data_IF_047591415986
#
_entry.id   IF_047591415986
#
_cell.length_a   1.000
_cell.length_b   1.000
_cell.length_c   1.000
_cell.angle_alpha   90.00
_cell.angle_beta   90.00
_cell.angle_gamma   90.00
#
_symmetry.space_group_name_H-M   'P 1'
#
loop_
_entity.id
_entity.type
_entity.pdbx_description
1 polymer ?
#
# COMPACT_ATOMS: atom_id res chain seq x y z
N UNK A 1 -18.73 -54.48 10.35
CA UNK A 1 -18.83 -52.49 10.39
C UNK A 1 -17.53 -52.00 10.61
N UNK A 2 -16.76 -52.36 11.52
CA UNK A 2 -15.75 -51.88 11.47
C UNK A 2 -14.34 -51.63 10.22
N UNK A 3 -14.83 -52.87 9.01
CA UNK A 3 -13.43 -52.86 7.92
C UNK A 3 -13.78 -51.47 7.06
N UNK A 4 -14.77 -51.30 6.81
CA UNK A 4 -14.66 -50.14 6.09
C UNK A 4 -14.28 -48.43 6.51
N UNK A 5 -14.27 -48.08 7.39
CA UNK A 5 -14.17 -47.53 7.85
C UNK A 5 -12.24 -47.45 8.26
N UNK A 6 -11.33 -48.82 8.23
CA UNK A 6 -10.14 -48.65 8.62
C UNK A 6 -9.25 -47.83 7.41
N UNK A 7 -9.93 -48.09 5.42
CA UNK A 7 -9.68 -47.62 4.58
C UNK A 7 -9.30 -46.36 4.72
N UNK A 8 -10.32 -45.39 5.20
CA UNK A 8 -11.27 -43.94 5.66
C UNK A 8 -9.80 -43.28 6.45
N UNK A 9 -9.70 -43.70 7.50
CA UNK A 9 -8.67 -43.36 8.68
C UNK A 9 -7.58 -43.37 8.20
N UNK A 10 -7.37 -44.29 6.98
CA UNK A 10 -6.15 -44.84 6.76
C UNK A 10 -5.58 -43.46 5.78
N UNK A 11 -6.65 -43.28 5.20
CA UNK A 11 -6.23 -41.98 4.10
C UNK A 11 -6.52 -40.86 4.79
N UNK A 12 -7.23 -40.61 5.39
CA UNK A 12 -6.73 -39.01 6.34
C UNK A 12 -5.47 -39.18 6.95
N UNK A 13 -5.18 -40.02 7.91
CA UNK A 13 -3.76 -40.09 8.76
C UNK A 13 -2.50 -39.51 7.22
N UNK A 14 -2.78 -39.90 6.15
CA UNK A 14 -1.43 -40.04 5.41
C UNK A 14 -2.19 -38.22 4.31
N UNK A 15 -3.47 -37.90 4.18
CA UNK A 15 -3.97 -36.83 3.65
C UNK A 15 -3.55 -35.70 4.37
N UNK A 16 -4.07 -35.95 5.49
CA UNK A 16 -4.00 -34.27 6.58
C UNK A 16 -2.29 -33.64 6.01
N UNK A 17 -1.53 -34.66 6.75
CA UNK A 17 -0.02 -34.19 6.60
C UNK A 17 0.34 -33.79 5.46
N UNK A 18 -0.07 -34.49 4.20
CA UNK A 18 0.54 -34.42 2.79
C UNK A 18 -0.03 -32.87 2.38
N UNK A 19 -1.21 -32.41 2.37
CA UNK A 19 -1.72 -31.04 2.83
C UNK A 19 -1.19 -30.09 3.50
N UNK A 20 -0.83 -30.66 4.66
CA UNK A 20 0.20 -29.55 5.34
C UNK A 20 1.22 -29.20 5.21
N UNK A 21 2.29 -30.06 4.49
CA UNK A 21 3.14 -29.94 3.85
C UNK A 21 3.31 -29.24 2.27
N UNK A 22 2.08 -29.49 1.81
CA UNK A 22 1.94 -28.95 0.36
C UNK A 22 1.56 -26.95 1.52
N UNK A 23 0.84 -26.89 1.97
CA UNK A 23 0.57 -25.62 2.42
C UNK A 23 1.68 -24.64 2.90
N UNK A 24 2.35 -25.72 3.58
CA UNK A 24 3.88 -24.99 4.48
C UNK A 24 5.08 -24.54 3.05
N UNK A 25 4.85 -25.36 2.16
CA UNK A 25 5.43 -25.30 0.85
C UNK A 25 5.51 -23.96 0.26
N UNK A 26 3.83 -23.90 0.56
CA UNK A 26 3.54 -22.86 0.01
C UNK A 26 3.66 -21.42 0.20
N UNK A 27 3.42 -21.60 1.62
CA UNK A 27 3.29 -20.58 2.80
C UNK A 27 4.98 -20.35 2.30
N UNK A 28 5.86 -20.80 2.70
CA UNK A 28 6.97 -20.49 2.40
C UNK A 28 7.61 -19.86 1.18
N UNK A 29 7.61 -20.29 -0.42
CA UNK A 29 7.56 -19.72 -1.23
C UNK A 29 6.72 -19.19 -1.57
N UNK A 30 5.50 -18.24 -0.72
CA UNK A 30 4.81 -16.98 -1.74
C UNK A 30 4.86 -16.02 -0.54
N UNK A 31 5.16 -16.04 0.81
CA UNK A 31 5.32 -15.62 1.75
C UNK A 31 6.68 -14.63 1.65
N UNK A 32 6.72 -13.20 1.41
CA UNK A 32 7.63 -12.26 1.82
C UNK A 32 8.68 -12.50 2.91
N UNK A 33 9.60 -12.29 2.73
CA UNK A 33 10.75 -12.21 3.87
C UNK A 33 10.70 -11.59 4.98
N UNK A 34 9.87 -10.18 4.96
CA UNK A 34 9.17 -9.09 5.92
C UNK A 34 8.18 -9.81 6.50
N UNK A 35 7.31 -11.01 6.49
CA UNK A 35 6.37 -11.54 7.65
C UNK A 35 6.87 -12.96 8.09
N UNK A 36 7.70 -13.06 8.74
CA UNK A 36 8.75 -14.25 8.95
C UNK A 36 7.50 -14.68 9.94
N UNK A 37 6.98 -14.05 10.81
CA UNK A 37 5.75 -13.61 12.04
C UNK A 37 4.41 -14.63 11.88
N UNK A 38 3.69 -14.02 10.76
CA UNK A 38 2.78 -14.23 10.18
C UNK A 38 2.86 -15.64 9.21
N UNK A 39 4.15 -15.91 8.73
CA UNK A 39 4.60 -17.45 7.97
C UNK A 39 4.72 -18.50 8.91
N UNK A 40 4.93 -18.21 10.33
CA UNK A 40 5.34 -18.79 11.51
C UNK A 40 4.22 -19.46 12.17
N UNK A 41 3.16 -18.16 12.28
CA UNK A 41 1.96 -18.36 12.68
C UNK A 41 0.84 -19.61 11.68
N UNK A 42 0.66 -19.15 10.63
CA UNK A 42 -0.09 -19.94 9.37
C UNK A 42 0.69 -21.59 9.44
N UNK A 43 2.21 -22.06 10.25
CA UNK A 43 2.65 -23.41 9.46
C UNK A 43 2.36 -23.67 11.00
N UNK A 44 1.69 -23.35 12.31
CA UNK A 44 1.56 -23.59 13.25
C UNK A 44 0.24 -24.39 13.29
N UNK A 45 -0.47 -23.09 12.60
CA UNK A 45 -2.27 -23.41 12.37
C UNK A 45 -2.24 -24.98 11.49
N UNK A 46 -1.86 -24.84 10.57
CA UNK A 46 -1.69 -25.88 9.48
C UNK A 46 -1.33 -27.39 9.67
N UNK A 47 -0.02 -27.09 11.06
CA UNK A 47 0.21 -28.43 11.54
C UNK A 47 -0.82 -28.84 12.53
N UNK A 48 -1.27 -27.63 13.29
CA UNK A 48 -2.33 -28.08 14.45
C UNK A 48 -3.56 -28.53 13.97
N UNK A 49 -3.80 -28.48 12.93
CA UNK A 49 -5.57 -28.56 12.58
C UNK A 49 -5.59 -28.59 10.67
N UNK A 50 -4.18 -30.07 10.62
CA UNK A 50 -4.46 -30.04 8.65
C UNK A 50 -5.41 -29.90 7.71
N UNK A 51 -7.17 -30.15 8.16
CA UNK A 51 -8.46 -30.08 7.28
C UNK A 51 -8.21 -28.58 7.27
N UNK A 52 -8.88 -28.05 8.77
CA UNK A 52 -9.49 -26.75 8.36
C UNK A 52 -8.23 -25.63 8.71
N UNK A 53 -7.13 -25.71 8.76
CA UNK A 53 -6.05 -24.75 9.38
C UNK A 53 -5.18 -24.11 7.37
N UNK A 54 -5.63 -25.75 6.68
CA UNK A 54 -5.47 -25.55 5.03
C UNK A 54 -6.59 -24.72 4.41
N UNK A 55 -7.80 -24.72 5.21
CA UNK A 55 -9.17 -24.07 4.60
C UNK A 55 -8.69 -22.60 4.75
N UNK A 56 -8.09 -22.46 6.22
CA UNK A 56 -7.88 -20.87 6.84
C UNK A 56 -6.99 -20.35 6.21
N UNK A 57 -5.81 -20.77 5.87
CA UNK A 57 -4.47 -20.69 5.03
C UNK A 57 -5.29 -20.07 3.56
N UNK A 58 -5.89 -20.96 3.25
CA UNK A 58 -6.19 -20.67 1.28
C UNK A 58 -6.99 -19.03 1.64
N UNK A 59 -8.17 -18.84 2.56
CA UNK A 59 -9.00 -18.17 2.49
C UNK A 59 -8.02 -16.64 2.92
N UNK A 60 -7.41 -17.30 4.41
CA UNK A 60 -6.98 -15.37 4.64
C UNK A 60 -5.14 -15.89 4.83
N UNK A 61 -4.73 -16.50 5.06
CA UNK A 61 -3.21 -16.60 4.72
C UNK A 61 -2.77 -16.73 3.48
N UNK A 62 -3.34 -16.55 2.67
CA UNK A 62 -3.23 -16.04 0.98
C UNK A 62 -3.21 -14.33 0.96
N UNK A 63 -1.85 -13.49 0.94
CA UNK A 63 -2.11 -12.31 1.05
C UNK A 63 -2.25 -11.61 -0.46
N UNK A 64 -3.72 -11.65 -0.71
CA UNK A 64 -4.02 -11.07 -2.01
C UNK A 64 -3.93 -9.69 -2.50
N UNK A 65 -3.97 -9.10 -1.56
CA UNK A 65 -3.95 -7.56 -2.03
C UNK A 65 -2.65 -7.11 -1.83
N UNK A 66 -1.20 -7.67 -1.33
CA UNK A 66 -0.18 -7.19 -2.15
C UNK A 66 0.35 -7.99 -3.78
N UNK A 67 -0.38 -8.94 -4.06
CA UNK A 67 -0.40 -9.27 -5.44
C UNK A 67 -0.63 -8.72 -6.69
N UNK A 68 -1.87 -7.50 -6.56
CA UNK A 68 -2.48 -6.82 -7.18
C UNK A 68 -2.16 -5.19 -6.63
N UNK A 69 -1.36 -5.10 -5.66
CA UNK A 69 -0.50 -4.13 -5.88
C UNK A 69 0.83 -3.75 -6.33
N UNK A 70 1.63 -4.75 -6.67
CA UNK A 70 2.55 -5.52 -7.35
C UNK A 70 2.07 -4.87 -8.74
N UNK A 71 1.64 -5.80 -9.27
CA UNK A 71 0.75 -5.67 -10.73
C UNK A 71 0.60 -4.40 -11.31
N UNK A 72 -0.14 -3.88 -10.15
CA UNK A 72 -0.44 -2.06 -10.32
C UNK A 72 0.82 -1.24 -10.43
N UNK A 73 2.12 -1.28 -9.89
CA UNK A 73 3.48 -1.46 -9.98
C UNK A 73 4.32 -1.58 -11.04
N UNK A 74 3.83 -2.35 -11.42
CA UNK A 74 5.05 -2.88 -12.91
C UNK A 74 4.14 -2.33 -13.85
N UNK A 75 2.79 -2.02 -13.84
CA UNK A 75 2.08 -1.41 -14.78
C UNK A 75 2.46 0.44 -15.37
N UNK A 76 2.85 1.66 -13.58
CA UNK A 76 3.36 2.55 -13.94
C UNK A 76 4.28 2.94 -13.97
N UNK A 77 5.33 1.98 -13.61
CA UNK A 77 7.20 2.58 -14.39
C UNK A 77 7.27 1.88 -15.82
N UNK A 78 6.55 2.45 -16.55
CA UNK A 78 7.30 2.13 -18.23
C UNK A 78 8.15 2.56 -18.45
N UNK A 79 8.81 2.39 -19.39
CA UNK A 79 10.18 2.04 -20.15
C UNK A 79 10.35 3.67 -20.59
N UNK A 80 9.19 4.51 -20.66
CA UNK A 80 9.41 5.95 -21.25
C UNK A 80 9.53 6.67 -19.51
N UNK A 81 8.98 6.32 -18.56
CA UNK A 81 9.40 6.57 -17.48
C UNK A 81 9.97 6.29 -16.70
N UNK A 82 11.46 5.29 -16.93
CA UNK A 82 12.36 4.88 -16.58
C UNK A 82 13.41 5.68 -17.16
N UNK A 83 13.49 5.92 -18.41
CA UNK A 83 14.39 6.67 -19.12
C UNK A 83 14.02 7.93 -19.45
N UNK A 84 13.14 8.38 -18.59
CA UNK A 84 12.70 10.09 -18.27
C UNK A 84 13.22 10.19 -16.89
N UNK A 85 13.27 9.29 -15.75
CA UNK A 85 13.83 9.36 -14.58
C UNK A 85 15.08 9.26 -14.61
N UNK A 86 16.01 8.45 -15.77
CA UNK A 86 17.89 7.96 -15.76
C UNK A 86 17.92 9.18 -15.84
N UNK A 87 17.36 10.17 -17.26
CA UNK A 87 17.98 11.75 -17.61
C UNK A 87 17.93 12.41 -16.60
N UNK A 88 16.61 12.59 -15.50
CA UNK A 88 15.83 13.44 -14.88
C UNK A 88 17.68 13.52 -13.35
N UNK A 89 17.91 12.18 -12.97
CA UNK A 89 18.83 11.89 -12.40
C UNK A 89 20.03 12.50 -12.76
N UNK A 90 21.03 12.29 -13.84
CA UNK A 90 21.73 12.80 -14.48
C UNK A 90 21.83 14.30 -14.94
N UNK A 91 20.77 14.98 -14.64
CA UNK A 91 20.76 15.90 -14.50
C UNK A 91 20.83 16.46 -13.17
N UNK A 92 20.18 16.10 -12.10
CA UNK A 92 19.77 16.40 -10.70
C UNK A 92 21.36 16.13 -9.96
N UNK A 93 22.17 15.26 -9.98
CA UNK A 93 23.06 14.67 -9.91
C UNK A 93 24.29 15.42 -10.21
N UNK A 94 24.06 16.20 -10.99
CA UNK A 94 24.87 17.01 -11.96
C UNK A 94 25.35 19.06 -11.37
N UNK A 95 23.80 19.36 -11.05
CA UNK A 95 23.38 20.31 -10.25
C UNK A 95 24.14 19.78 -9.07
N UNK A 96 23.44 18.86 -8.19
CA UNK A 96 24.06 18.44 -6.98
C UNK A 96 25.49 18.71 -6.62
N UNK A 97 26.02 17.94 -7.48
CA UNK A 97 27.76 18.25 -7.49
C UNK A 97 28.35 19.45 -7.59
N UNK A 98 27.76 20.39 -8.03
CA UNK A 98 27.82 21.78 -8.02
C UNK A 98 27.44 22.65 -6.57
N UNK A 99 26.53 21.89 -5.75
CA UNK A 99 26.26 22.89 -4.65
C UNK A 99 27.07 21.88 -3.38
N UNK A 100 26.97 20.69 -3.04
CA UNK A 100 26.39 19.67 -2.71
C UNK A 100 27.50 18.74 -3.29
N UNK A 101 28.37 18.52 -3.38
CA UNK A 101 29.53 17.24 -3.95
C UNK A 101 28.66 16.00 -2.99
N UNK A 102 29.22 16.45 -1.49
CA UNK A 102 28.97 15.18 -0.31
C UNK A 102 27.55 14.54 -0.68
N UNK A 103 26.61 15.04 -0.88
CA UNK A 103 25.38 14.25 -1.10
C UNK A 103 25.43 14.00 -2.62
N UNK A 104 25.93 13.39 -3.59
CA UNK A 104 25.56 13.11 -5.07
C UNK A 104 26.18 11.39 -4.14
N UNK A 105 26.24 11.20 -3.61
CA UNK A 105 26.40 9.41 -3.34
C UNK A 105 25.28 9.01 -2.98
N UNK A 106 24.01 9.88 -1.65
CA UNK A 106 23.48 9.59 -0.93
C UNK A 106 22.03 9.89 -2.09
N UNK A 107 21.74 10.66 -2.92
CA UNK A 107 20.81 11.09 -3.88
C UNK A 107 21.25 9.60 -5.27
N UNK A 108 22.46 9.03 -5.59
CA UNK A 108 22.12 7.87 -6.17
C UNK A 108 22.00 6.93 -5.93
N UNK A 109 22.19 6.66 -4.32
CA UNK A 109 21.98 5.83 -3.23
C UNK A 109 20.39 5.45 -3.03
N UNK A 110 19.61 6.98 -2.72
CA UNK A 110 17.94 7.03 -2.45
C UNK A 110 17.60 7.03 -3.84
N UNK A 111 17.89 7.10 -5.00
CA UNK A 111 17.53 6.58 -6.73
C UNK A 111 17.40 4.97 -6.49
N UNK A 112 18.59 4.33 -6.16
CA UNK A 112 18.50 2.70 -6.54
C UNK A 112 17.83 2.13 -5.49
N UNK A 113 16.99 2.68 -4.38
CA UNK A 113 16.06 1.72 -3.22
C UNK A 113 15.00 2.16 -3.58
N UNK A 114 14.36 3.44 -4.07
CA UNK A 114 13.45 3.83 -4.26
C UNK A 114 12.63 3.45 -5.47
N UNK A 115 13.71 3.93 -6.63
CA UNK A 115 13.15 4.13 -8.03
C UNK A 115 12.90 5.81 -8.30
N UNK A 116 12.93 6.02 -7.64
CA UNK A 116 12.63 7.77 -7.36
C UNK A 116 13.95 8.79 -7.75
N UNK A 117 14.05 9.53 -8.66
CA UNK A 117 14.80 11.03 -8.79
C UNK A 117 14.43 11.86 -7.74
N UNK A 118 15.60 12.31 -7.01
CA UNK A 118 15.49 13.67 -6.46
C UNK A 118 14.96 14.76 -7.24
N UNK A 119 13.63 15.83 -6.97
CA UNK A 119 13.19 17.17 -7.37
C UNK A 119 14.66 18.34 -6.86
N UNK A 120 14.77 19.12 -8.08
CA UNK A 120 14.61 20.61 -7.53
C UNK A 120 13.64 21.06 -7.61
N UNK A 121 13.16 21.65 -6.55
CA UNK A 121 12.05 22.68 -6.51
C UNK A 121 12.89 24.26 -6.26
N UNK A 122 12.50 25.33 -6.73
CA UNK A 122 12.74 26.60 -6.27
C UNK A 122 12.14 27.20 -5.39
N UNK A 123 10.89 26.76 -4.51
CA UNK A 123 10.66 27.23 -3.23
C UNK A 123 9.98 25.82 -2.22
N UNK A 124 10.61 25.47 -1.11
CA UNK A 124 10.38 25.07 0.00
C UNK A 124 10.10 25.71 1.22
N UNK A 125 9.05 25.70 1.50
CA UNK A 125 8.25 26.04 2.35
C UNK A 125 7.85 25.11 3.62
N UNK A 126 8.31 25.12 4.70
CA UNK A 126 8.34 23.75 5.74
C UNK A 126 6.95 24.56 6.59
N UNK A 127 6.52 24.10 6.87
CA UNK A 127 4.52 24.16 8.09
C UNK A 127 4.65 23.63 8.50
N UNK A 128 4.94 24.31 9.74
CA UNK A 128 5.01 23.55 11.15
C UNK A 128 3.78 23.20 12.10
N UNK A 129 3.31 22.31 12.46
CA UNK A 129 1.93 21.62 13.06
C UNK A 129 0.74 21.51 11.87
N UNK A 130 -0.10 21.11 12.81
CA UNK A 130 -1.64 21.73 11.74
C UNK A 130 -2.16 22.88 12.19
N UNK A 131 -1.61 23.95 12.68
CA UNK A 131 -2.41 25.44 12.95
C UNK A 131 -1.70 25.74 10.86
N UNK A 132 -0.55 25.57 10.92
CA UNK A 132 0.02 26.06 9.65
C UNK A 132 -0.29 25.39 8.71
N UNK A 133 0.16 23.68 8.71
CA UNK A 133 -0.49 23.20 7.57
C UNK A 133 -1.88 23.38 7.10
N UNK A 134 -2.97 22.64 7.94
CA UNK A 134 -4.18 22.29 7.38
C UNK A 134 -5.00 23.64 6.50
N UNK A 135 -4.51 25.20 6.58
CA UNK A 135 -5.25 26.40 6.13
C UNK A 135 -4.43 25.98 4.63
N UNK A 136 -2.96 25.78 4.91
CA UNK A 136 -2.56 25.80 3.41
C UNK A 136 -3.17 24.54 2.53
N UNK A 137 -2.84 23.68 3.15
CA UNK A 137 -3.62 22.25 2.24
C UNK A 137 -5.11 22.50 1.76
N UNK A 138 -6.05 23.27 2.64
CA UNK A 138 -7.10 23.64 2.19
C UNK A 138 -7.43 24.78 1.04
N UNK A 139 -6.52 25.46 1.31
CA UNK A 139 -6.81 26.78 0.32
C UNK A 139 -5.67 26.09 -1.68
N UNK A 140 -4.83 25.03 -1.28
CA UNK A 140 -4.22 23.98 -2.21
C UNK A 140 -5.57 23.42 -2.88
N UNK A 141 -6.68 22.81 -2.24
CA UNK A 141 -7.60 22.04 -2.69
C UNK A 141 -8.57 23.41 -3.39
N UNK A 142 -9.04 24.40 -2.95
CA UNK A 142 -10.05 25.10 -3.65
C UNK A 142 -9.50 25.87 -4.57
N UNK A 143 -7.81 26.23 -4.62
CA UNK A 143 -7.13 26.46 -5.81
C UNK A 143 -7.05 25.50 -7.08
N UNK A 144 -7.36 24.15 -6.73
CA UNK A 144 -7.10 22.73 -8.01
C UNK A 144 -8.10 23.10 -8.55
N UNK A 145 -7.23 22.58 -10.11
CA UNK A 145 -8.31 22.54 -11.10
C UNK A 145 -8.28 21.19 -11.71
N UNK A 146 -7.42 20.24 -11.49
CA UNK A 146 -7.29 19.10 -12.56
C UNK A 146 -7.06 17.91 -12.03
N UNK A 147 -6.38 17.73 -10.60
CA UNK A 147 -6.74 16.42 -9.56
C UNK A 147 -6.46 16.95 -8.81
N UNK A 148 -7.02 16.00 -6.98
CA UNK A 148 -6.69 16.67 -5.91
C UNK A 148 -6.39 14.04 -5.02
N UNK A 149 -5.12 14.25 -5.03
CA UNK A 149 -4.93 13.10 -4.14
C UNK A 149 -4.44 13.28 -3.16
N UNK A 150 -5.48 12.66 -2.27
CA UNK A 150 -5.11 13.03 -0.80
C UNK A 150 -4.89 11.25 -0.43
N UNK A 151 -4.19 11.07 0.45
CA UNK A 151 -3.56 9.97 1.25
C UNK A 151 -3.69 10.15 2.60
N UNK A 152 -4.04 9.35 3.34
CA UNK A 152 -4.18 9.71 4.93
C UNK A 152 -4.46 8.88 5.92
N UNK A 153 -3.77 8.10 7.22
CA UNK A 153 -3.63 6.87 7.85
C UNK A 153 -4.72 7.64 9.39
N UNK A 154 -4.94 9.00 9.49
CA UNK A 154 -6.16 9.44 10.36
C UNK A 154 -7.46 10.13 9.64
N UNK A 155 -8.67 9.68 9.00
CA UNK A 155 -9.63 10.69 8.45
C UNK A 155 -10.90 10.76 9.68
N UNK A 156 -11.17 11.66 10.22
CA UNK A 156 -12.21 11.66 11.49
C UNK A 156 -13.64 12.29 10.68
N UNK A 157 -14.54 12.44 11.15
CA UNK A 157 -15.61 13.70 11.14
C UNK A 157 -15.82 14.26 11.91
N UNK A 158 -14.69 15.39 12.24
CA UNK A 158 -14.68 16.48 13.48
C UNK A 158 -14.87 17.26 12.52
N UNK A 159 -14.29 18.67 13.11
CA UNK A 159 -14.53 20.08 12.43
C UNK A 159 -13.37 20.18 11.48
N UNK A 160 -12.31 19.59 11.39
CA UNK A 160 -11.41 19.44 10.33
C UNK A 160 -11.38 18.82 9.49
N UNK A 161 -11.65 17.52 9.82
CA UNK A 161 -12.24 16.87 8.62
C UNK A 161 -13.50 16.48 7.73
N UNK A 162 -14.48 17.59 8.61
CA UNK A 162 -15.91 17.89 7.92
C UNK A 162 -15.28 19.03 7.18
N UNK A 163 -14.09 20.51 7.26
CA UNK A 163 -13.37 20.91 6.54
C UNK A 163 -12.93 20.76 4.90
N UNK A 164 -12.56 19.65 5.25
CA UNK A 164 -11.57 18.86 4.26
C UNK A 164 -12.99 18.21 3.60
N UNK A 165 -13.78 16.91 3.54
CA UNK A 165 -14.51 16.73 3.03
C UNK A 165 -15.33 17.93 2.13
N UNK A 166 -16.02 19.21 2.68
CA UNK A 166 -16.94 20.40 1.56
C UNK A 166 -15.99 20.44 0.94
N UNK A 167 -14.55 20.74 1.43
CA UNK A 167 -13.83 21.44 -0.30
C UNK A 167 -13.19 20.50 -0.89
N UNK A 168 -13.35 19.18 -0.76
CA UNK A 168 -13.21 18.12 -1.41
C UNK A 168 -14.13 17.65 -2.62
N UNK A 169 -15.44 17.66 -2.27
CA UNK A 169 -16.70 18.17 -2.79
C UNK A 169 -16.99 18.95 -3.59
N UNK A 170 -16.95 20.13 -2.82
CA UNK A 170 -16.52 21.34 -3.86
C UNK A 170 -15.79 21.47 -4.93
N UNK A 171 -14.32 21.09 -4.92
CA UNK A 171 -13.45 20.47 -5.89
C UNK A 171 -14.07 19.67 -7.02
N UNK A 172 -14.71 18.68 -6.25
CA UNK A 172 -15.15 17.74 -7.36
C UNK A 172 -16.74 18.34 -8.37
N UNK A 173 -17.06 19.46 -7.21
CA UNK A 173 -18.33 20.10 -8.24
C UNK A 173 -17.24 21.09 -9.04
N UNK A 174 -16.76 21.29 -8.91
CA UNK A 174 -15.70 21.92 -10.32
C UNK A 174 -15.08 21.42 -11.15
N UNK A 175 -15.64 19.91 -11.38
CA UNK A 175 -14.50 18.57 -12.30
C UNK A 175 -13.47 18.48 -12.31
N UNK A 176 -12.65 18.58 -11.02
CA UNK A 176 -11.84 18.41 -10.13
C UNK A 176 -11.95 17.03 -10.58
N UNK A 177 -10.91 15.96 -10.55
CA UNK A 177 -10.73 14.35 -10.16
C UNK A 177 -10.24 14.48 -8.85
N UNK A 178 -11.39 14.30 -8.16
CA UNK A 178 -10.91 13.80 -6.60
C UNK A 178 -10.55 12.47 -6.21
N UNK A 179 -9.33 12.00 -5.76
CA UNK A 179 -9.35 10.40 -5.20
C UNK A 179 -9.28 10.47 -3.72
N UNK A 180 -9.18 10.13 -2.71
CA UNK A 180 -9.02 9.62 -1.73
C UNK A 180 -8.72 8.28 -0.76
N UNK A 181 -7.17 8.16 -0.41
CA UNK A 181 -6.94 7.31 0.21
C UNK A 181 -6.65 6.93 1.81
N UNK A 182 -7.89 6.32 2.44
CA UNK A 182 -7.58 6.31 4.13
C UNK A 182 -7.12 5.04 4.70
N UNK A 183 -6.59 5.06 5.65
CA UNK A 183 -6.34 3.57 6.44
C UNK A 183 -7.27 3.33 6.54
N UNK A 184 -7.80 2.08 6.82
CA UNK A 184 -9.17 1.41 6.85
C UNK A 184 -9.37 1.18 8.77
N UNK A 185 -8.38 0.97 9.20
CA UNK A 185 -8.31 1.04 11.03
C UNK A 185 -8.37 2.11 11.92
N UNK A 186 -7.77 3.51 11.20
CA UNK A 186 -7.18 4.44 11.48
C UNK A 186 -8.65 5.67 11.27
N UNK A 187 -9.41 5.36 10.44
CA UNK A 187 -10.78 5.90 9.67
C UNK A 187 -11.71 4.59 9.35
N UNK A 188 -12.32 4.06 10.59
CA UNK A 188 -13.51 2.98 10.77
C UNK A 188 -14.84 3.65 9.71
N UNK A 189 -15.11 2.92 8.95
CA UNK A 189 -16.21 3.86 8.37
C UNK A 189 -16.17 5.14 7.91
N UNK A 190 -15.11 5.91 7.85
CA UNK A 190 -15.10 7.36 6.79
C UNK A 190 -15.02 7.00 5.60
N UNK A 191 -14.42 5.83 4.76
CA UNK A 191 -14.69 5.84 3.53
C UNK A 191 -15.71 5.40 3.13
N UNK A 192 -16.74 4.61 3.55
CA UNK A 192 -18.38 4.35 3.02
C UNK A 192 -18.75 6.17 3.63
N UNK A 193 -18.59 6.89 4.11
CA UNK A 193 -19.24 8.18 3.88
C UNK A 193 -19.02 8.86 2.83
N UNK A 194 -17.47 8.91 2.72
CA UNK A 194 -16.69 10.01 1.81
C UNK A 194 -17.58 9.56 0.40
N UNK A 195 -17.60 7.95 0.14
CA UNK A 195 -18.33 7.57 -0.95
C UNK A 195 -19.59 8.09 -0.97
N UNK A 196 -20.68 7.65 -0.35
CA UNK A 196 -21.94 8.39 -0.21
C UNK A 196 -21.85 9.65 -0.29
N UNK A 197 -21.19 10.61 -0.45
CA UNK A 197 -21.22 11.93 -0.52
C UNK A 197 -20.96 12.59 -2.07
N UNK A 198 -20.12 11.08 -3.29
CA UNK A 198 -19.60 11.26 -4.29
C UNK A 198 -18.44 11.34 -4.19
N UNK A 199 -17.44 11.13 -3.22
CA UNK A 199 -16.62 11.50 -3.19
C UNK A 199 -15.48 9.80 -4.17
N UNK A 200 -14.78 9.77 -4.44
CA UNK A 200 -14.19 8.30 -4.76
C UNK A 200 -12.85 8.11 -3.41
N UNK A 201 -13.01 7.39 -2.73
CA UNK A 201 -12.65 6.91 -1.33
C UNK A 201 -12.74 5.15 -1.42
#
# INVERSE_FOLDING_TARGET
MNDLLSPLSSLLLILGPALAVAASLHILLTKDKDDVRAAIGWLGVVWLFPFGGVLLYLVFGINRVRRRARQVRGRAHGVAAELAATRREDSIARSLDAIAPHLVGLARLGHHLSGESLMAVDDLVPLAEGEAAYPAMLRAIDEARHDIRLATYIFDWDAIGTAFAERLLAARGRGVDVRILVDAVGSIGVARRLRRLGLDA
#
